data_IF_101174676201
#
_entry.id   IF_101174676201
#
_cell.length_a   1.000
_cell.length_b   1.000
_cell.length_c   1.000
_cell.angle_alpha   90.00
_cell.angle_beta   90.00
_cell.angle_gamma   90.00
#
_symmetry.space_group_name_H-M   'P 1'
#
loop_
_entity.id
_entity.type
_entity.pdbx_description
1 polymer ?
#
# COMPACT_ATOMS: atom_id res chain seq x y z
N UNK A 1 -24.11 -6.92 -12.50
CA UNK A 1 -23.95 -6.99 -13.84
C UNK A 1 -23.18 -8.38 -13.95
N UNK A 2 -22.63 -8.81 -15.01
CA UNK A 2 -22.54 -9.75 -15.37
C UNK A 2 -21.20 -9.91 -16.08
N UNK A 3 -19.74 -9.90 -16.31
CA UNK A 3 -18.76 -9.53 -16.79
C UNK A 3 -18.56 -10.78 -17.13
N UNK A 4 -17.49 -10.80 -19.21
CA UNK A 4 -17.30 -11.89 -19.40
C UNK A 4 -15.40 -12.09 -19.23
N UNK A 5 -14.35 -10.79 -18.64
CA UNK A 5 -13.41 -10.63 -18.46
C UNK A 5 -13.34 -10.02 -17.21
N UNK A 6 -12.28 -10.14 -16.02
CA UNK A 6 -11.90 -9.39 -14.68
C UNK A 6 -10.40 -9.41 -14.99
N UNK A 7 -10.07 -8.30 -15.00
CA UNK A 7 -8.62 -7.93 -15.12
C UNK A 7 -8.06 -7.17 -13.77
N UNK A 8 -7.67 -8.01 -12.35
CA UNK A 8 -7.55 -7.88 -11.57
C UNK A 8 -5.88 -8.22 -10.92
N UNK A 9 -5.18 -7.70 -10.12
CA UNK A 9 -3.83 -8.12 -9.60
C UNK A 9 -3.23 -7.30 -10.44
N UNK A 10 -1.40 -7.72 -10.41
CA UNK A 10 -0.42 -7.16 -11.28
C UNK A 10 -0.56 -7.38 -12.74
N UNK A 11 -0.44 -6.40 -13.54
CA UNK A 11 -0.78 -6.59 -15.36
C UNK A 11 0.67 -7.09 -15.66
N UNK A 12 0.61 -8.64 -16.12
CA UNK A 12 1.98 -9.18 -16.43
C UNK A 12 2.52 -10.09 -15.21
N UNK A 13 1.47 -10.01 -14.04
CA UNK A 13 2.27 -11.04 -13.01
C UNK A 13 1.39 -12.11 -13.08
N UNK A 14 1.72 -13.01 -12.21
CA UNK A 14 0.81 -14.24 -11.54
C UNK A 14 -0.71 -14.51 -11.32
N UNK A 15 -0.63 -13.23 -10.84
CA UNK A 15 -2.08 -13.00 -10.03
C UNK A 15 -3.05 -12.28 -11.11
N UNK A 16 -2.80 -12.25 -12.36
CA UNK A 16 -3.52 -11.55 -13.42
C UNK A 16 -3.50 -12.26 -14.47
N UNK A 17 -4.52 -12.29 -15.14
CA UNK A 17 -4.97 -12.96 -16.90
C UNK A 17 -3.92 -12.50 -17.31
N UNK A 18 -3.08 -13.69 -18.45
CA UNK A 18 -2.04 -13.30 -19.12
C UNK A 18 -2.97 -12.63 -20.72
N UNK A 19 -1.71 -11.78 -20.98
CA UNK A 19 -1.94 -11.65 -22.90
C UNK A 19 -2.82 -12.12 -23.84
N UNK A 20 -2.15 -13.31 -23.54
CA UNK A 20 -2.17 -14.40 -24.58
C UNK A 20 -3.38 -15.42 -23.73
N UNK A 21 -3.88 -15.45 -23.00
CA UNK A 21 -5.28 -15.81 -22.96
C UNK A 21 -6.58 -14.71 -22.74
N UNK A 22 -5.95 -13.50 -22.37
CA UNK A 22 -7.27 -12.69 -23.46
C UNK A 22 -7.35 -12.50 -24.80
N UNK A 23 -6.22 -12.46 -25.64
CA UNK A 23 -6.24 -12.73 -26.83
C UNK A 23 -7.39 -14.15 -27.18
N UNK A 24 -6.85 -15.04 -26.60
CA UNK A 24 -7.99 -16.48 -26.81
C UNK A 24 -9.60 -15.88 -26.52
N UNK A 25 -9.86 -15.33 -25.40
CA UNK A 25 -11.63 -15.13 -24.73
C UNK A 25 -12.00 -13.96 -25.90
N UNK A 26 -11.30 -13.04 -26.36
CA UNK A 26 -11.50 -11.82 -27.07
C UNK A 26 -11.88 -12.28 -28.36
N UNK A 27 -10.91 -13.84 -29.14
CA UNK A 27 -11.17 -14.34 -30.30
C UNK A 27 -12.93 -15.57 -30.11
N UNK A 28 -12.59 -15.48 -29.09
CA UNK A 28 -13.71 -16.37 -28.38
C UNK A 28 -15.21 -15.64 -29.06
N UNK A 29 -15.36 -14.26 -28.66
CA UNK A 29 -16.22 -13.64 -28.85
C UNK A 29 -16.26 -12.04 -30.05
N UNK A 30 -15.72 -12.84 -30.91
CA UNK A 30 -15.46 -11.91 -31.74
C UNK A 30 -16.53 -11.44 -32.62
N UNK A 31 -16.93 -10.31 -32.68
CA UNK A 31 -18.41 -9.65 -32.97
C UNK A 31 -19.06 -9.32 -32.28
N UNK A 32 -18.72 -9.82 -30.82
CA UNK A 32 -19.90 -9.77 -29.69
C UNK A 32 -19.22 -8.85 -29.27
N UNK A 33 -20.27 -7.90 -28.29
CA UNK A 33 -19.94 -7.19 -27.10
C UNK A 33 -19.46 -7.79 -25.98
N UNK A 34 -18.26 -7.58 -25.21
CA UNK A 34 -17.28 -7.98 -24.23
C UNK A 34 -17.10 -6.81 -22.93
N UNK A 35 -17.84 -7.57 -21.90
CA UNK A 35 -17.71 -6.57 -20.67
C UNK A 35 -16.62 -7.14 -19.82
N UNK A 36 -16.12 -6.44 -19.19
CA UNK A 36 -14.19 -6.40 -18.96
C UNK A 36 -14.47 -5.39 -17.38
N UNK A 37 -14.37 -6.43 -16.23
CA UNK A 37 -14.80 -5.90 -15.04
C UNK A 37 -12.63 -5.26 -14.55
N UNK A 38 -12.64 -4.46 -14.15
CA UNK A 38 -11.36 -3.98 -14.12
C UNK A 38 -11.09 -3.40 -12.49
N UNK A 39 -9.77 -4.05 -11.67
CA UNK A 39 -9.92 -3.73 -10.06
C UNK A 39 -8.19 -3.88 -10.77
N UNK A 40 -7.16 -3.13 -10.78
CA UNK A 40 -6.03 -3.74 -10.76
C UNK A 40 -5.13 -2.53 -10.82
N UNK A 41 -4.13 -2.58 -9.97
CA UNK A 41 -3.36 -1.55 -9.79
C UNK A 41 -2.29 -1.02 -10.43
N UNK A 42 -2.20 -1.94 -11.69
CA UNK A 42 -1.36 -1.91 -13.13
C UNK A 42 -0.37 -2.86 -12.98
N UNK A 43 0.96 -2.88 -13.63
CA UNK A 43 1.60 -3.81 -13.91
C UNK A 43 2.94 -3.19 -15.13
N UNK A 44 3.33 -4.50 -15.77
CA UNK A 44 4.30 -4.23 -16.76
C UNK A 44 3.71 -3.35 -18.13
N UNK A 45 4.49 -2.34 -18.25
CA UNK A 45 4.22 -1.04 -19.49
C UNK A 45 3.73 -2.47 -20.78
N UNK A 46 4.87 -2.87 -20.95
CA UNK A 46 4.62 -3.89 -22.21
C UNK A 46 3.11 -4.59 -22.42
N UNK A 47 2.67 -4.86 -21.44
CA UNK A 47 1.38 -6.24 -21.18
C UNK A 47 0.30 -5.09 -20.98
N UNK A 48 0.43 -3.81 -20.43
CA UNK A 48 -0.94 -3.47 -20.35
C UNK A 48 -0.74 -2.63 -21.73
N UNK A 49 0.04 -2.38 -22.68
CA UNK A 49 -0.01 -1.68 -23.88
C UNK A 49 -0.10 -2.62 -24.96
N UNK A 50 -0.33 -3.84 -24.95
CA UNK A 50 -0.75 -5.06 -25.66
C UNK A 50 -2.20 -5.45 -25.57
N UNK A 51 -2.32 -5.13 -24.17
CA UNK A 51 -3.88 -5.55 -23.77
C UNK A 51 -4.89 -4.50 -24.43
N UNK A 52 -4.04 -3.14 -24.12
CA UNK A 52 -4.70 -2.02 -24.70
C UNK A 52 -5.04 -2.38 -26.45
N UNK A 53 -3.95 -2.86 -26.87
CA UNK A 53 -4.69 -2.91 -28.82
C UNK A 53 -5.51 -4.39 -28.97
N UNK A 54 -5.29 -5.24 -28.06
CA UNK A 54 -6.18 -6.48 -28.07
C UNK A 54 -7.49 -6.00 -28.33
N UNK A 55 -7.91 -4.75 -27.11
CA UNK A 55 -9.02 -4.37 -27.27
C UNK A 55 -9.65 -3.18 -28.32
N UNK A 56 -8.90 -2.86 -29.11
CA UNK A 56 -8.86 -1.65 -29.90
C UNK A 56 -9.03 -2.48 -31.05
N UNK A 57 -8.31 -3.70 -31.59
CA UNK A 57 -8.45 -4.70 -32.48
C UNK A 57 -10.35 -5.72 -32.65
N UNK A 58 -10.44 -5.94 -31.27
CA UNK A 58 -12.24 -6.19 -31.10
C UNK A 58 -13.41 -5.28 -31.32
N UNK A 59 -12.83 -3.89 -30.62
CA UNK A 59 -13.39 -3.10 -30.81
C UNK A 59 -14.64 -2.44 -30.52
N UNK A 60 -15.33 -3.67 -29.52
CA UNK A 60 -16.78 -3.91 -28.83
C UNK A 60 -16.35 -4.56 -27.42
N UNK A 61 -15.31 -4.09 -26.91
CA UNK A 61 -15.02 -4.17 -25.76
C UNK A 61 -15.59 -3.01 -24.70
N UNK A 62 -15.78 -3.36 -23.59
CA UNK A 62 -16.41 -2.26 -22.61
C UNK A 62 -15.99 -2.38 -21.10
N UNK A 63 -15.30 -1.42 -21.26
CA UNK A 63 -14.54 -1.31 -19.52
C UNK A 63 -15.23 -1.07 -18.56
N UNK A 64 -15.37 -1.76 -17.06
CA UNK A 64 -16.53 -1.38 -16.06
C UNK A 64 -15.33 -1.38 -14.86
N UNK A 65 -14.71 0.07 -14.53
CA UNK A 65 -13.72 0.15 -13.53
C UNK A 65 -14.97 -0.28 -12.09
N UNK A 66 -14.10 -0.67 -11.33
CA UNK A 66 -14.36 -0.53 -9.74
C UNK A 66 -13.64 -1.04 -8.89
N UNK A 67 -13.90 -0.10 -7.71
CA UNK A 67 -12.47 -0.04 -6.28
C UNK A 67 -10.96 0.24 -6.98
N UNK A 68 -10.09 -0.01 -7.20
CA UNK A 68 -8.97 1.07 -7.42
C UNK A 68 -8.49 0.54 -8.71
N UNK A 69 -7.87 1.69 -9.35
CA UNK A 69 -7.13 1.79 -11.07
C UNK A 69 -6.34 2.60 -11.05
N UNK A 70 -5.29 1.98 -11.01
CA UNK A 70 -4.09 2.42 -11.03
C UNK A 70 -3.06 2.13 -12.44
N UNK A 71 -2.13 2.85 -12.97
CA UNK A 71 -1.12 2.85 -13.58
C UNK A 71 -1.54 2.26 -14.70
N UNK A 72 -1.02 1.23 -15.48
CA UNK A 72 -1.12 0.84 -16.51
C UNK A 72 -1.95 -0.03 -16.84
N UNK A 73 -2.88 -0.25 -15.98
CA UNK A 73 -4.56 -1.02 -15.91
C UNK A 73 -5.33 0.50 -16.28
N UNK A 74 -4.79 1.48 -16.52
CA UNK A 74 -6.00 2.92 -17.34
C UNK A 74 -5.68 3.11 -18.57
N UNK A 75 -4.09 2.40 -19.12
CA UNK A 75 -3.98 2.36 -20.35
C UNK A 75 -4.64 1.54 -21.20
N UNK A 76 -5.00 0.72 -20.63
CA UNK A 76 -5.18 -1.14 -20.85
C UNK A 76 -7.07 -0.40 -20.99
N UNK A 77 -7.11 -0.11 -20.72
CA UNK A 77 -8.96 0.31 -20.45
C UNK A 77 -9.44 1.48 -22.12
N UNK A 78 -7.76 2.14 -21.93
CA UNK A 78 -7.96 3.34 -23.14
C UNK A 78 -8.35 2.30 -24.44
N UNK A 79 -8.32 1.37 -24.71
CA UNK A 79 -8.24 0.47 -25.76
C UNK A 79 -9.85 -0.13 -25.85
N UNK A 80 -10.98 0.23 -24.95
CA UNK A 80 -11.87 -0.35 -24.53
C UNK A 80 -12.91 0.82 -25.32
N UNK A 81 -13.81 0.27 -25.78
CA UNK A 81 -14.84 1.41 -26.25
C UNK A 81 -15.39 2.55 -25.70
N UNK A 82 -16.04 1.73 -24.41
CA UNK A 82 -16.62 2.54 -23.58
C UNK A 82 -15.90 2.30 -22.09
N UNK A 83 -15.48 3.29 -21.11
CA UNK A 83 -15.22 3.30 -20.07
C UNK A 83 -16.58 3.60 -18.91
N UNK A 84 -16.74 3.03 -17.68
CA UNK A 84 -17.52 3.83 -16.86
C UNK A 84 -16.61 3.50 -15.48
N UNK A 85 -16.81 3.74 -14.75
CA UNK A 85 -16.43 3.49 -13.50
C UNK A 85 -17.85 3.82 -12.19
N UNK A 86 -17.48 2.89 -11.51
CA UNK A 86 -18.15 2.54 -9.89
C UNK A 86 -18.42 3.77 -9.13
N UNK A 87 -19.49 4.68 -8.68
CA UNK A 87 -19.60 5.94 -8.13
C UNK A 87 -19.01 5.15 -6.37
N UNK A 88 -17.64 5.79 -5.65
CA UNK A 88 -17.31 5.07 -4.56
C UNK A 88 -15.08 4.62 -5.20
N UNK A 89 -15.25 4.22 -6.60
CA UNK A 89 -14.11 3.86 -6.77
C UNK A 89 -12.79 4.97 -7.03
N UNK A 90 -11.78 4.60 -7.08
CA UNK A 90 -10.56 5.56 -7.23
C UNK A 90 -9.45 5.25 -8.93
N UNK A 91 -9.39 6.42 -9.04
CA UNK A 91 -8.49 6.07 -10.35
C UNK A 91 -6.58 6.69 -10.45
N UNK A 92 -5.96 6.36 -10.96
CA UNK A 92 -4.64 7.31 -10.55
C UNK A 92 -3.74 6.72 -12.06
N UNK A 93 -3.16 8.14 -12.10
CA UNK A 93 -2.31 7.81 -13.32
C UNK A 93 -1.01 8.64 -12.93
N UNK A 94 0.23 8.04 -13.21
CA UNK A 94 1.58 8.24 -12.87
C UNK A 94 2.33 7.94 -13.69
N UNK A 95 3.45 9.05 -13.79
CA UNK A 95 4.71 8.68 -14.36
C UNK A 95 5.51 6.87 -14.09
N UNK A 96 5.72 6.49 -15.62
CA UNK A 96 6.35 5.28 -15.34
C UNK A 96 7.65 4.81 -14.54
N UNK A 97 7.82 4.19 -13.57
CA UNK A 97 8.70 3.91 -12.26
C UNK A 97 9.32 2.37 -12.80
N UNK A 98 10.92 2.15 -12.32
CA UNK A 98 11.68 0.92 -12.42
C UNK A 98 12.22 1.08 -10.57
N UNK A 99 11.27 -0.30 -10.37
CA UNK A 99 11.74 -0.88 -9.25
C UNK A 99 13.93 -0.93 -9.14
N UNK A 100 14.12 -0.52 -7.84
CA UNK A 100 15.65 -0.49 -8.14
C UNK A 100 15.91 -1.55 -6.73
N UNK A 101 16.30 -2.60 -6.74
CA UNK A 101 16.69 -3.10 -5.21
C UNK A 101 18.40 -3.51 -5.21
N UNK A 102 18.90 -2.50 -4.65
CA UNK A 102 20.08 -3.07 -4.58
C UNK A 102 21.05 -3.28 -3.08
N UNK A 103 21.60 -4.25 -2.82
CA UNK A 103 22.34 -4.46 -1.29
C UNK A 103 23.49 -4.71 -1.38
N UNK A 104 24.15 -3.70 -1.78
CA UNK A 104 25.53 -3.99 -1.85
C UNK A 104 27.04 -2.67 -0.79
N UNK A 105 27.91 -3.24 -1.15
CA UNK A 105 29.29 -2.30 -0.44
C UNK A 105 29.33 -1.76 -1.96
N UNK A 106 30.08 -0.45 -1.55
CA UNK A 106 30.42 0.21 -3.14
C UNK A 106 31.64 1.51 -2.66
N UNK A 107 32.41 1.14 -3.27
CA UNK A 107 33.78 2.15 -2.91
C UNK A 107 33.21 3.25 -4.12
N UNK A 108 33.93 4.57 -4.18
CA UNK A 108 33.76 5.65 -4.67
C UNK A 108 33.64 5.81 -6.43
N UNK A 109 34.26 5.08 -7.13
CA UNK A 109 34.31 4.73 -8.59
C UNK A 109 33.41 3.87 -8.40
N UNK A 110 32.50 3.13 -7.72
CA UNK A 110 31.23 1.86 -7.56
C UNK A 110 30.27 2.98 -8.07
N UNK A 111 30.33 4.18 -6.85
CA UNK A 111 28.95 4.91 -6.74
C UNK A 111 28.80 5.86 -8.40
N UNK A 112 30.39 6.66 -8.48
CA UNK A 112 29.81 7.27 -10.02
C UNK A 112 29.05 6.40 -10.80
N UNK A 113 29.85 5.16 -11.12
CA UNK A 113 29.26 4.07 -11.97
C UNK A 113 27.74 4.09 -11.91
N UNK A 114 27.27 3.81 -10.81
CA UNK A 114 25.69 3.67 -10.30
C UNK A 114 25.21 4.94 -10.71
N UNK A 115 25.39 5.87 -10.29
CA UNK A 115 24.95 6.80 -10.18
C UNK A 115 24.43 7.82 -11.88
N UNK A 116 25.55 7.36 -12.71
CA UNK A 116 25.31 7.38 -14.30
C UNK A 116 24.55 6.49 -14.67
N UNK A 117 24.18 5.08 -14.45
CA UNK A 117 23.30 3.94 -14.98
C UNK A 117 21.95 4.81 -14.12
N UNK A 118 21.73 4.69 -12.92
CA UNK A 118 20.67 5.25 -12.67
C UNK A 118 20.02 5.97 -13.24
N UNK A 119 21.17 7.19 -13.62
CA UNK A 119 20.80 8.83 -14.25
C UNK A 119 20.24 8.65 -15.61
N UNK A 120 20.91 7.75 -16.45
CA UNK A 120 20.53 7.02 -17.68
C UNK A 120 19.01 6.61 -17.24
N UNK A 121 19.15 5.42 -16.99
CA UNK A 121 17.55 4.65 -16.89
C UNK A 121 16.59 5.57 -16.60
N UNK A 122 16.69 6.87 -15.55
CA UNK A 122 15.79 7.85 -15.26
C UNK A 122 15.48 8.43 -16.78
N UNK A 123 16.69 8.82 -17.49
CA UNK A 123 16.00 9.67 -18.42
C UNK A 123 15.27 8.82 -19.88
N UNK A 124 15.59 7.18 -19.69
CA UNK A 124 15.19 6.71 -20.61
C UNK A 124 13.82 6.72 -20.44
N UNK A 125 13.15 6.83 -19.24
CA UNK A 125 11.65 6.98 -18.66
C UNK A 125 10.87 7.51 -19.19
N UNK A 126 11.63 9.20 -19.60
CA UNK A 126 10.84 9.91 -20.13
C UNK A 126 10.41 9.57 -21.62
N UNK A 127 10.89 8.26 -22.16
CA UNK A 127 10.31 8.34 -23.75
C UNK A 127 8.61 7.29 -23.27
N UNK A 128 8.68 6.99 -22.36
CA UNK A 128 7.72 6.27 -22.18
C UNK A 128 6.07 7.17 -21.27
N UNK A 129 7.11 8.22 -20.86
CA UNK A 129 6.21 8.70 -20.15
C UNK A 129 5.54 9.81 -21.28
N UNK A 130 6.30 10.25 -21.97
CA UNK A 130 6.08 10.89 -22.88
C UNK A 130 4.80 10.29 -24.06
N UNK A 131 4.63 8.89 -24.05
CA UNK A 131 4.09 7.86 -25.27
C UNK A 131 2.75 7.94 -24.12
N UNK A 132 2.80 7.20 -22.95
CA UNK A 132 1.60 7.51 -22.33
C UNK A 132 0.71 8.82 -21.83
N UNK A 133 1.42 9.92 -21.73
CA UNK A 133 0.93 11.11 -21.63
C UNK A 133 0.15 11.29 -22.90
N UNK A 134 0.48 10.87 -23.93
CA UNK A 134 -0.18 11.92 -25.46
C UNK A 134 -1.62 10.58 -25.57
N UNK A 135 -1.34 9.25 -24.93
CA UNK A 135 -2.47 8.12 -24.98
C UNK A 135 -3.80 8.92 -24.09
N UNK A 136 -2.92 9.56 -23.09
CA UNK A 136 -4.27 10.28 -21.93
C UNK A 136 -4.86 11.51 -22.83
N UNK A 137 -3.85 12.21 -23.27
CA UNK A 137 -4.80 13.40 -23.98
C UNK A 137 -5.47 13.20 -25.28
N UNK A 138 -5.25 11.97 -25.87
CA UNK A 138 -6.14 11.19 -26.81
C UNK A 138 -7.30 10.88 -26.72
N UNK A 139 -7.52 10.32 -25.26
CA UNK A 139 -8.83 10.15 -24.20
C UNK A 139 -9.49 11.34 -23.68
N UNK A 140 -9.09 12.07 -23.20
CA UNK A 140 -9.19 13.00 -22.40
C UNK A 140 -9.97 14.43 -23.20
N UNK A 141 -9.12 14.76 -24.00
CA UNK A 141 -9.34 16.01 -25.09
C UNK A 141 -8.31 16.82 -24.38
N UNK A 142 -7.47 16.38 -23.15
CA UNK A 142 -6.68 17.77 -22.83
C UNK A 142 -5.39 18.04 -23.30
N UNK A 143 -4.39 19.15 -23.06
CA UNK A 143 -3.03 18.66 -23.75
C UNK A 143 -1.64 17.70 -23.11
N UNK A 144 -0.83 17.01 -24.06
CA UNK A 144 -0.16 16.20 -23.62
C UNK A 144 0.61 17.04 -21.85
N UNK A 145 0.58 17.74 -21.96
CA UNK A 145 1.36 18.75 -20.92
C UNK A 145 0.49 18.95 -19.41
N UNK A 146 -0.73 19.09 -20.32
CA UNK A 146 -1.66 18.62 -19.10
C UNK A 146 -2.19 17.50 -17.92
N UNK A 147 -2.00 16.13 -18.82
CA UNK A 147 -1.56 15.00 -18.52
C UNK A 147 -0.52 14.45 -17.97
N UNK A 148 0.86 15.18 -18.75
CA UNK A 148 2.12 14.84 -17.81
C UNK A 148 1.86 15.37 -16.41
N UNK A 149 1.58 16.60 -16.10
CA UNK A 149 1.68 17.47 -15.27
C UNK A 149 0.37 16.76 -13.65
N UNK A 150 -0.61 15.92 -14.62
CA UNK A 150 -1.63 14.98 -13.87
C UNK A 150 -0.45 14.11 -13.39
N UNK A 151 0.01 13.34 -14.38
CA UNK A 151 0.94 11.84 -14.14
C UNK A 151 2.05 12.27 -12.88
N UNK A 152 2.61 13.07 -12.93
CA UNK A 152 3.55 13.53 -12.06
C UNK A 152 3.00 13.55 -10.90
N UNK A 153 2.20 14.52 -10.57
CA UNK A 153 1.10 14.26 -9.28
C UNK A 153 1.09 13.40 -8.53
N UNK A 154 0.70 12.01 -9.35
CA UNK A 154 1.33 10.41 -8.82
C UNK A 154 -0.36 10.35 -7.59
N UNK A 155 -1.31 11.10 -7.98
CA UNK A 155 -2.43 10.97 -6.76
C UNK A 155 -3.72 10.50 -7.40
N UNK A 156 -4.51 9.89 -6.22
CA UNK A 156 -5.48 9.20 -6.38
C UNK A 156 -6.45 10.17 -6.87
N UNK A 157 -7.56 10.12 -7.85
CA UNK A 157 -8.68 11.17 -8.22
C UNK A 157 -10.05 10.14 -7.72
N UNK A 158 -10.89 10.81 -7.49
CA UNK A 158 -12.34 9.97 -7.75
C UNK A 158 -12.72 9.85 -8.67
N UNK A 159 -13.56 8.88 -8.60
CA UNK A 159 -14.73 8.35 -9.86
C UNK A 159 -14.53 9.31 -11.24
N UNK A 160 -15.82 10.83 -9.95
CA UNK A 160 -16.10 11.97 -10.71
C UNK A 160 -14.92 12.99 -11.55
N UNK A 161 -13.98 12.81 -10.45
CA UNK A 161 -12.51 13.82 -10.97
C UNK A 161 -11.75 12.95 -12.49
N UNK A 162 -12.44 11.25 -12.17
CA UNK A 162 -11.95 10.81 -13.52
C UNK A 162 -12.46 11.19 -14.71
N UNK A 163 -14.27 11.29 -14.47
CA UNK A 163 -14.78 11.64 -15.36
C UNK A 163 -14.42 13.07 -15.72
N UNK A 164 -14.58 14.05 -14.59
CA UNK A 164 -14.22 15.21 -15.16
C UNK A 164 -12.90 15.80 -15.91
N UNK A 165 -12.11 15.13 -15.44
CA UNK A 165 -10.91 14.91 -16.36
C UNK A 165 -10.87 14.48 -17.60
N UNK A 166 -11.49 13.86 -18.02
CA UNK A 166 -11.57 13.10 -19.26
C UNK A 166 -11.22 11.39 -19.10
N UNK A 167 -10.65 11.01 -18.38
CA UNK A 167 -9.59 9.69 -18.16
C UNK A 167 -10.82 8.44 -18.09
N UNK A 168 -12.22 8.99 -18.07
CA UNK A 168 -13.51 7.39 -18.08
C UNK A 168 -14.48 8.16 -18.61
N UNK A 169 -15.27 7.80 -19.62
CA UNK A 169 -16.67 8.27 -20.13
C UNK A 169 -17.70 8.47 -19.36
N UNK A 170 -17.76 7.89 -18.04
CA UNK A 170 -19.36 8.12 -17.50
C UNK A 170 -18.83 7.31 -15.83
N UNK A 171 -19.96 7.91 -15.06
CA UNK A 171 -20.39 7.17 -13.66
C UNK A 171 -20.95 6.39 -13.82
N UNK A 172 -20.65 4.91 -13.19
CA UNK A 172 -22.12 3.79 -13.10
C UNK A 172 -22.41 4.28 -11.57
N UNK A 173 -24.23 4.09 -11.59
CA UNK A 173 -24.54 4.39 -10.43
C UNK A 173 -25.12 3.06 -10.13
N UNK A 174 -24.68 1.98 -9.20
CA UNK A 174 -24.81 0.97 -8.64
C UNK A 174 -25.07 0.62 -7.11
N UNK A 175 -25.79 0.50 -6.31
CA UNK A 175 -25.85 0.51 -5.09
C UNK A 175 -25.15 -0.80 -4.51
N UNK A 176 -25.16 -1.58 -5.21
CA UNK A 176 -24.45 -3.33 -4.51
C UNK A 176 -22.81 -2.36 -5.03
N UNK A 177 -22.47 -2.12 -6.82
CA UNK A 177 -21.28 -2.27 -7.24
C UNK A 177 -20.23 -1.09 -6.03
N UNK A 178 -20.89 -0.30 -5.67
CA UNK A 178 -20.73 0.94 -4.64
C UNK A 178 -20.28 0.11 -3.26
N UNK A 179 -21.52 -0.59 -2.70
CA UNK A 179 -20.61 -1.17 -1.31
C UNK A 179 -19.36 -2.50 -1.39
N UNK A 180 -19.54 -2.98 -2.83
CA UNK A 180 -18.39 -3.30 -3.25
C UNK A 180 -17.18 -2.88 -2.99
N UNK A 181 -17.23 -1.47 -4.28
CA UNK A 181 -16.18 -1.13 -4.21
C UNK A 181 -15.74 -0.23 -3.05
N UNK A 182 -16.37 0.30 -1.78
CA UNK A 182 -15.66 0.36 -0.69
C UNK A 182 -14.92 -0.60 0.11
N UNK A 183 -15.33 -2.19 0.05
CA UNK A 183 -15.03 -3.05 0.53
C UNK A 183 -13.57 -3.12 0.32
N UNK A 184 -13.17 -3.15 -1.10
CA UNK A 184 -12.06 -3.60 -1.83
C UNK A 184 -11.31 -2.23 -1.54
N UNK A 185 -11.34 -1.13 -1.70
CA UNK A 185 -10.44 -0.11 -1.30
C UNK A 185 -10.47 -0.25 0.55
N UNK A 186 -11.12 -0.26 1.11
CA UNK A 186 -10.95 -1.06 2.65
C UNK A 186 -9.59 -2.25 3.09
N UNK A 187 -10.12 -3.33 1.34
CA UNK A 187 -8.67 -4.96 1.88
C UNK A 187 -7.67 -3.97 1.32
N UNK A 188 -7.69 -2.64 0.37
CA UNK A 188 -6.35 -2.49 0.00
C UNK A 188 -5.76 -1.92 1.20
N UNK A 189 -6.61 -1.24 2.14
CA UNK A 189 -5.78 -0.47 3.47
C UNK A 189 -5.23 -1.62 4.19
N UNK A 190 -5.89 -2.99 4.19
CA UNK A 190 -5.05 -3.98 4.58
C UNK A 190 -3.93 -4.46 3.99
N UNK A 191 -3.73 -4.01 2.50
CA UNK A 191 -2.69 -5.03 1.60
C UNK A 191 -1.53 -3.96 1.43
N UNK A 192 -1.97 -2.41 1.53
CA UNK A 192 -1.01 -1.47 1.96
C UNK A 192 -0.03 -1.47 3.17
N UNK A 193 -0.77 -1.85 3.95
CA UNK A 193 0.38 -1.89 5.37
C UNK A 193 1.05 -3.56 5.21
N UNK A 194 0.61 -4.31 4.48
CA UNK A 194 1.05 -5.70 4.98
C UNK A 194 2.43 -5.93 3.94
N UNK A 195 2.14 -5.20 2.50
CA UNK A 195 3.27 -5.23 1.85
C UNK A 195 4.46 -4.52 1.49
N UNK A 196 5.58 -4.26 2.52
CA UNK A 196 6.81 -3.34 2.42
C UNK A 196 7.00 -2.87 0.91
N UNK A 197 6.51 -1.59 1.03
CA UNK A 197 7.13 -0.52 0.34
C UNK A 197 7.06 -0.74 -1.25
N UNK A 198 6.47 -1.79 -2.03
CA UNK A 198 6.42 -1.63 -3.39
C UNK A 198 5.25 -0.95 -4.43
N UNK A 199 4.46 -0.81 -3.26
CA UNK A 199 3.13 0.30 -4.19
C UNK A 199 3.99 1.61 -4.10
N UNK A 200 4.29 2.12 -2.82
CA UNK A 200 4.98 3.12 -2.80
C UNK A 200 5.84 3.71 -3.93
N UNK A 201 7.05 2.18 -3.96
CA UNK A 201 8.41 2.64 -5.28
C UNK A 201 7.65 2.76 -6.64
N UNK A 202 6.56 1.81 -6.82
CA UNK A 202 5.97 2.04 -7.85
C UNK A 202 5.22 3.29 -8.15
N UNK A 203 5.25 4.53 -7.21
CA UNK A 203 4.55 5.88 -7.61
C UNK A 203 3.28 5.62 -7.29
N UNK A 204 2.76 4.66 -6.60
CA UNK A 204 1.25 4.76 -5.95
C UNK A 204 1.34 4.99 -4.59
N UNK A 205 0.84 6.04 -3.98
CA UNK A 205 0.26 6.53 -2.63
C UNK A 205 -0.47 5.79 -2.32
N UNK A 206 -0.40 5.72 -0.33
CA UNK A 206 -1.71 4.90 -0.09
C UNK A 206 -2.96 6.00 0.02
N UNK A 207 -4.14 4.98 0.52
CA UNK A 207 -5.02 6.24 0.53
C UNK A 207 -5.37 6.97 1.41
N UNK A 208 -5.66 8.52 1.20
CA UNK A 208 -5.92 9.15 2.69
C UNK A 208 -6.65 8.53 3.90
N UNK A 209 -5.70 8.90 4.63
CA UNK A 209 -5.68 7.70 6.36
C UNK A 209 -6.72 9.04 6.66
N UNK A 210 -8.00 8.11 6.84
CA UNK A 210 -9.29 8.68 7.26
C UNK A 210 -9.07 9.16 9.45
N UNK A 211 -8.20 8.17 9.63
CA UNK A 211 -8.47 8.04 11.12
C UNK A 211 -7.25 9.44 11.35
N UNK A 212 -6.76 10.22 10.87
CA UNK A 212 -5.57 11.41 10.86
C UNK A 212 -6.02 12.39 10.38
N UNK A 213 -7.77 12.71 9.40
CA UNK A 213 -8.02 13.85 8.54
C UNK A 213 -9.26 14.03 9.43
N UNK A 214 -9.40 13.52 10.58
CA UNK A 214 -10.75 14.50 11.37
C UNK A 214 -10.69 15.92 11.57
N UNK A 215 -9.96 16.98 10.99
CA UNK A 215 -9.75 18.40 10.71
C UNK A 215 -9.79 18.92 9.67
N UNK A 216 -9.64 18.45 8.69
CA UNK A 216 -9.78 18.60 6.68
C UNK A 216 -10.88 18.80 6.57
N UNK A 217 -12.30 18.83 6.52
CA UNK A 217 -13.67 18.97 5.81
C UNK A 217 -13.60 20.78 5.58
N UNK A 218 -12.83 20.79 5.09
CA UNK A 218 -12.61 22.51 4.23
C UNK A 218 -14.32 23.00 4.11
N UNK A 219 -14.84 23.77 4.37
CA UNK A 219 -15.63 25.10 4.01
C UNK A 219 -16.13 24.77 3.02
N UNK A 220 -17.08 24.92 2.45
CA UNK A 220 -17.58 25.56 1.35
C UNK A 220 -17.98 26.72 1.67
N UNK A 221 -17.15 28.19 1.18
CA UNK A 221 -17.29 29.00 1.02
C UNK A 221 -18.19 30.17 0.01
N UNK A 222 -19.54 30.49 0.15
CA UNK A 222 -20.18 31.62 -1.14
C UNK A 222 -18.80 32.14 -1.57
N UNK A 223 -19.03 33.10 -2.78
CA UNK A 223 -18.46 33.51 -3.86
C UNK A 223 -17.91 34.89 -3.31
N UNK A 224 -18.24 35.33 -2.04
CA UNK A 224 -18.08 36.25 -1.14
C UNK A 224 -17.38 36.14 0.50
N UNK A 225 -16.78 34.64 0.89
CA UNK A 225 -15.99 34.05 1.47
C UNK A 225 -16.55 34.10 2.90
N UNK A 226 -17.61 34.31 3.14
CA UNK A 226 -18.12 34.26 4.36
C UNK A 226 -19.09 32.48 4.48
N UNK A 227 -18.82 31.83 5.61
CA UNK A 227 -19.47 30.48 6.01
C UNK A 227 -20.55 30.31 6.23
N UNK A 228 -21.59 29.57 5.31
CA UNK A 228 -22.80 29.35 5.18
C UNK A 228 -23.09 27.91 5.73
N UNK A 229 -23.93 27.66 7.02
CA UNK A 229 -24.50 26.43 7.30
C UNK A 229 -24.72 25.93 6.87
N UNK A 230 -23.57 24.40 7.23
CA UNK A 230 -23.44 23.40 6.54
C UNK A 230 -24.29 21.98 7.08
N UNK A 231 -24.09 21.23 6.01
CA UNK A 231 -25.26 19.69 6.23
C UNK A 231 -25.08 19.26 7.61
N UNK A 232 -24.35 19.51 8.16
CA UNK A 232 -23.98 19.04 9.84
C UNK A 232 -24.80 19.38 10.56
N UNK A 233 -25.65 20.70 10.54
CA UNK A 233 -26.55 21.67 10.92
C UNK A 233 -27.98 20.80 10.85
N UNK A 234 -28.20 20.55 9.05
CA UNK A 234 -29.61 20.02 8.64
C UNK A 234 -29.79 18.49 9.48
N UNK A 235 -28.32 17.64 9.53
CA UNK A 235 -28.00 16.57 9.91
C UNK A 235 -28.66 16.14 11.26
N UNK A 236 -27.76 17.68 11.99
CA UNK A 236 -28.35 16.94 13.78
C UNK A 236 -29.82 17.93 13.72
N UNK A 237 -29.95 18.45 12.79
CA UNK A 237 -31.98 19.22 12.95
C UNK A 237 -32.34 17.91 12.63
N UNK A 238 -31.92 17.08 12.00
CA UNK A 238 -33.20 15.72 11.49
C UNK A 238 -32.69 14.80 12.73
N UNK A 239 -31.87 14.69 12.94
CA UNK A 239 -30.71 13.54 14.18
C UNK A 239 -31.81 13.88 15.47
N UNK A 240 -31.73 15.42 15.93
CA UNK A 240 -32.60 16.03 16.58
C UNK A 240 -34.31 16.08 16.67
N UNK A 241 -34.98 15.96 15.41
CA UNK A 241 -36.13 15.38 15.24
C UNK A 241 -36.44 14.23 15.38
N UNK A 242 -35.44 13.45 15.15
CA UNK A 242 -35.47 11.85 15.06
C UNK A 242 -35.43 11.42 16.39
N UNK A 243 -34.76 12.54 17.34
CA UNK A 243 -34.48 12.02 18.98
C UNK A 243 -36.09 12.79 19.98
N UNK A 244 -36.43 13.12 19.00
CA UNK A 244 -37.74 13.09 19.77
C UNK A 244 -38.98 13.06 19.22
N UNK A 245 -39.45 11.99 19.05
CA UNK A 245 -40.40 10.39 19.53
C UNK A 245 -40.11 9.94 20.51
N UNK A 246 -41.25 10.55 21.67
CA UNK A 246 -41.60 9.81 22.52
C UNK A 246 -41.93 8.41 22.46
N UNK A 247 -41.86 7.92 23.21
CA UNK A 247 -42.16 6.30 23.64
C UNK A 247 -42.11 4.87 23.14
N UNK A 248 -41.31 4.03 22.97
CA UNK A 248 -41.63 2.89 22.91
C UNK A 248 -40.38 1.99 23.68
N UNK A 249 -41.12 1.11 24.72
CA UNK A 249 -40.29 0.04 25.97
C UNK A 249 -39.17 -0.43 25.59
N UNK A 250 -38.12 -0.72 26.55
CA UNK A 250 -37.46 -1.54 26.76
C UNK A 250 -37.47 -2.72 26.86
N UNK A 251 -36.98 -3.84 25.87
CA UNK A 251 -36.65 -5.41 26.11
C UNK A 251 -34.59 -5.11 25.80
N UNK A 252 -33.94 -5.61 26.46
CA UNK A 252 -32.74 -6.32 27.07
C UNK A 252 -32.94 -8.11 25.91
N UNK A 253 -32.44 -9.01 24.85
CA UNK A 253 -32.88 -10.07 24.46
C UNK A 253 -31.55 -10.88 25.27
N UNK A 254 -31.95 -11.31 26.79
CA UNK A 254 -30.68 -12.67 27.10
C UNK A 254 -30.96 -13.74 26.53
N UNK A 255 -30.22 -14.65 26.81
CA UNK A 255 -30.51 -15.94 26.13
C UNK A 255 -30.37 -17.15 27.59
N UNK A 256 -32.08 -17.95 26.95
CA UNK A 256 -31.99 -19.08 28.11
C UNK A 256 -31.30 -19.28 28.78
N UNK A 257 -31.27 -19.85 30.16
CA UNK A 257 -30.72 -20.80 31.01
C UNK A 257 -30.42 -22.33 30.21
N UNK A 258 -31.57 -22.36 29.22
CA UNK A 258 -31.84 -24.27 28.58
C UNK A 258 -30.98 -24.04 27.56
N UNK A 259 -30.50 -22.61 26.95
CA UNK A 259 -29.70 -22.97 25.91
C UNK A 259 -27.98 -22.77 26.37
N UNK A 260 -27.95 -22.28 27.34
CA UNK A 260 -26.49 -22.37 27.88
C UNK A 260 -26.42 -23.58 28.67
N UNK A 261 -26.92 -24.46 28.83
CA UNK A 261 -26.83 -25.75 29.64
C UNK A 261 -26.69 -26.74 28.40
N UNK A 262 -27.22 -26.83 27.62
CA UNK A 262 -26.86 -27.47 26.08
C UNK A 262 -25.83 -27.74 25.74
N UNK A 263 -25.34 -26.16 25.49
CA UNK A 263 -23.71 -25.87 25.04
C UNK A 263 -22.86 -26.47 26.18
N UNK A 264 -22.96 -26.22 27.54
CA UNK A 264 -22.10 -27.04 28.45
C UNK A 264 -22.06 -28.84 28.34
N UNK A 265 -23.65 -29.45 28.44
CA UNK A 265 -23.22 -31.15 28.17
C UNK A 265 -23.18 -31.36 26.61
N UNK A 266 -22.90 -30.42 25.46
CA UNK A 266 -22.45 -30.65 24.27
C UNK A 266 -20.80 -30.35 24.15
N UNK A 267 -20.05 -29.66 25.44
CA UNK A 267 -18.94 -29.63 25.24
C UNK A 267 -18.45 -30.91 26.69
N UNK A 268 -19.02 -31.57 26.93
CA UNK A 268 -18.83 -32.74 28.30
C UNK A 268 -18.93 -32.08 29.66
N UNK A 269 -18.74 -30.86 29.79
CA UNK A 269 -18.87 -30.07 31.37
C UNK A 269 -19.55 -30.23 32.06
N UNK A 270 -20.22 -31.02 32.94
CA UNK A 270 -21.32 -31.02 33.98
C UNK A 270 -20.98 -30.03 34.93
N UNK A 271 -22.00 -29.44 35.72
CA UNK A 271 -21.82 -28.36 37.23
C UNK A 271 -21.33 -26.79 36.53
N UNK A 272 -21.55 -26.17 35.15
CA UNK A 272 -21.38 -24.99 35.44
C UNK A 272 -22.67 -23.90 36.09
N UNK A 273 -22.07 -23.20 37.23
CA UNK A 273 -22.65 -22.29 38.14
C UNK A 273 -22.97 -21.17 37.25
N UNK A 274 -24.26 -19.84 37.30
CA UNK A 274 -24.20 -18.88 36.69
C UNK A 274 -24.38 -18.12 38.08
N UNK A 275 -23.44 -17.01 38.18
CA UNK A 275 -23.47 -16.24 39.23
C UNK A 275 -25.03 -15.11 39.05
N UNK A 276 -25.93 -14.28 40.04
CA UNK A 276 -26.57 -14.16 40.69
C UNK A 276 -26.79 -12.76 39.86
N UNK A 277 -25.37 -12.17 38.91
CA UNK A 277 -25.29 -10.87 38.11
C UNK A 277 -25.45 -11.67 36.63
N UNK A 278 -26.02 -12.79 36.67
CA UNK A 278 -26.07 -13.64 35.12
C UNK A 278 -24.91 -13.89 34.49
N UNK A 279 -23.67 -13.64 34.56
CA UNK A 279 -22.08 -14.42 33.89
C UNK A 279 -21.84 -15.25 34.54
N UNK A 280 -21.85 -16.22 33.18
CA UNK A 280 -20.74 -17.34 33.31
C UNK A 280 -19.29 -17.55 34.11
N UNK A 281 -18.93 -18.72 35.20
CA UNK A 281 -17.98 -18.20 36.02
C UNK A 281 -17.66 -19.74 35.83
N UNK A 282 -16.59 -20.44 35.74
CA UNK A 282 -16.13 -21.76 35.32
C UNK A 282 -14.52 -21.75 36.40
N UNK A 283 -14.42 -22.69 37.12
CA UNK A 283 -13.54 -22.90 38.05
C UNK A 283 -12.17 -23.34 37.38
N UNK A 284 -11.41 -23.43 37.87
CA UNK A 284 -10.05 -23.47 37.09
C UNK A 284 -10.06 -25.27 36.15
N UNK A 285 -10.49 -25.59 36.95
CA UNK A 285 -10.53 -27.17 36.54
C UNK A 285 -11.68 -27.35 35.50
N UNK A 286 -12.33 -26.70 34.99
CA UNK A 286 -13.80 -27.00 34.15
C UNK A 286 -13.23 -26.22 33.15
N UNK A 287 -12.64 -25.02 33.05
CA UNK A 287 -11.83 -24.45 32.00
C UNK A 287 -10.66 -25.35 31.50
N UNK A 288 -10.00 -26.30 32.36
CA UNK A 288 -9.38 -26.75 31.54
C UNK A 288 -9.93 -28.16 31.16
N UNK A 289 -10.43 -28.86 31.84
CA UNK A 289 -11.77 -29.69 30.96
C UNK A 289 -12.22 -29.39 29.96
N UNK A 290 -12.46 -28.17 29.28
CA UNK A 290 -13.39 -27.51 28.35
C UNK A 290 -11.96 -27.33 26.98
N UNK A 291 -10.86 -26.90 27.87
CA UNK A 291 -9.57 -27.07 26.96
C UNK A 291 -9.18 -28.13 26.03
N UNK A 292 -9.47 -29.05 27.31
CA UNK A 292 -8.53 -30.78 26.54
C UNK A 292 -9.80 -31.21 25.93
N UNK A 293 -11.50 -31.04 26.08
CA UNK A 293 -12.21 -31.27 25.43
C UNK A 293 -12.05 -30.96 23.69
N UNK A 294 -11.76 -29.70 23.55
CA UNK A 294 -11.99 -28.78 22.76
C UNK A 294 -10.07 -29.32 21.26
N UNK A 295 -9.47 -29.66 21.86
CA UNK A 295 -8.07 -29.88 21.52
C UNK A 295 -8.10 -31.53 21.23
N UNK A 296 -9.33 -32.38 21.56
CA UNK A 296 -9.14 -33.48 21.15
C UNK A 296 -10.37 -33.92 19.64
N UNK A 297 -11.10 -32.38 19.65
CA UNK A 297 -12.06 -32.33 18.48
C UNK A 297 -11.18 -32.09 17.00
N UNK A 298 -9.85 -31.75 17.19
CA UNK A 298 -8.82 -31.17 16.16
C UNK A 298 -8.10 -31.79 15.59
N UNK A 299 -8.08 -33.90 15.68
CA UNK A 299 -7.39 -34.62 15.00
C UNK A 299 -8.41 -35.26 13.72
N UNK A 300 -7.74 -34.72 12.84
CA UNK A 300 -8.36 -34.99 11.42
C UNK A 300 -6.93 -34.82 10.30
N UNK A 301 -6.41 -35.89 10.06
CA UNK A 301 -5.03 -36.58 9.34
C UNK A 301 -3.72 -36.12 9.56
N UNK A 302 -2.88 -36.72 9.81
CA UNK A 302 -1.47 -36.97 10.03
C UNK A 302 -0.49 -36.79 8.97
N UNK A 303 -0.68 -35.93 8.19
CA UNK A 303 0.24 -35.71 7.11
C UNK A 303 0.85 -34.31 7.41
N UNK A 304 0.00 -33.22 7.54
CA UNK A 304 0.05 -31.73 7.91
C UNK A 304 1.23 -31.75 9.16
N UNK A 305 1.42 -32.45 10.19
CA UNK A 305 2.46 -32.59 11.41
C UNK A 305 3.98 -32.22 11.39
N UNK A 306 4.13 -33.01 10.23
CA UNK A 306 5.86 -33.04 9.81
C UNK A 306 6.10 -32.02 9.38
N UNK A 307 5.35 -30.76 8.69
CA UNK A 307 5.85 -29.33 8.37
C UNK A 307 6.06 -28.09 9.25
N UNK A 308 4.48 -28.61 10.36
CA UNK A 308 4.44 -27.82 11.19
C UNK A 308 5.26 -27.43 12.49
N UNK A 309 6.40 -28.73 12.68
CA UNK A 309 7.29 -28.87 13.52
C UNK A 309 8.50 -28.01 13.10
N UNK A 310 8.51 -27.99 11.57
CA UNK A 310 10.30 -27.10 10.87
C UNK A 310 9.68 -25.54 11.46
N UNK A 311 8.23 -24.90 11.08
CA UNK A 311 8.28 -23.91 11.27
C UNK A 311 7.99 -22.72 12.93
N UNK A 312 7.64 -23.90 13.68
CA UNK A 312 8.06 -23.97 14.85
C UNK A 312 9.32 -23.40 15.60
N UNK A 313 10.18 -24.45 14.82
CA UNK A 313 10.98 -24.14 15.77
C UNK A 313 12.28 -22.78 15.00
N UNK A 314 11.61 -22.62 13.80
CA UNK A 314 12.16 -21.41 12.88
C UNK A 314 11.40 -19.88 13.94
N UNK A 315 10.39 -19.97 14.27
CA UNK A 315 9.28 -18.58 14.95
C UNK A 315 10.03 -18.64 16.25
N UNK A 316 10.86 -19.53 16.93
CA UNK A 316 11.50 -19.06 18.50
C UNK A 316 12.95 -18.99 18.16
N UNK A 317 13.50 -19.71 17.01
CA UNK A 317 15.21 -18.91 16.89
C UNK A 317 15.09 -17.18 16.05
N UNK A 318 13.93 -17.10 15.61
CA UNK A 318 14.01 -15.71 15.04
C UNK A 318 13.69 -14.74 15.66
N UNK A 319 12.56 -15.07 16.95
CA UNK A 319 12.31 -14.69 18.04
C UNK A 319 13.44 -14.17 19.28
N UNK A 320 14.33 -14.68 19.20
CA UNK A 320 15.78 -14.84 20.28
C UNK A 320 16.67 -14.23 19.53
N UNK A 321 16.76 -14.35 17.98
CA UNK A 321 17.67 -13.59 17.01
C UNK A 321 17.21 -12.00 17.19
N UNK A 322 15.84 -11.62 17.18
CA UNK A 322 15.50 -10.19 17.55
C UNK A 322 15.34 -9.81 18.76
N UNK A 323 15.48 -10.36 20.19
CA UNK A 323 16.28 -10.29 21.29
C UNK A 323 17.32 -9.68 21.38
N UNK A 324 18.33 -10.57 20.79
CA UNK A 324 19.52 -10.05 20.85
C UNK A 324 20.17 -9.19 19.83
N UNK A 325 19.07 -8.44 18.60
CA UNK A 325 19.55 -7.56 17.93
C UNK A 325 18.88 -6.09 18.61
N UNK A 326 18.07 -6.42 19.83
CA UNK A 326 17.63 -5.44 19.82
C UNK A 326 18.12 -4.74 21.36
N UNK A 327 18.86 -5.67 21.82
CA UNK A 327 19.99 -5.89 23.21
C UNK A 327 21.28 -5.04 22.59
N UNK A 328 21.91 -5.27 21.77
CA UNK A 328 22.83 -4.45 20.90
C UNK A 328 22.44 -3.73 20.48
N UNK A 329 21.09 -3.12 19.15
CA UNK A 329 21.06 -1.85 19.52
C UNK A 329 20.96 -0.96 20.57
N UNK A 330 20.37 -1.60 21.43
CA UNK A 330 21.00 -0.57 22.81
C UNK A 330 21.83 -0.37 23.72
N UNK A 331 22.48 -0.74 23.24
CA UNK A 331 24.28 -0.83 23.36
C UNK A 331 25.13 -0.26 22.92
N UNK A 332 24.80 -0.13 21.55
CA UNK A 332 25.33 0.76 20.25
C UNK A 332 24.76 2.22 20.74
N UNK A 333 23.79 2.33 21.25
CA UNK A 333 22.83 3.56 21.05
C UNK A 333 23.49 4.30 22.48
N UNK A 334 23.59 3.77 23.39
CA UNK A 334 24.77 4.16 24.55
C UNK A 334 26.23 4.23 24.55
N UNK A 335 26.79 3.51 23.44
CA UNK A 335 27.96 3.95 23.00
C UNK A 335 28.29 4.98 22.36
N UNK A 336 27.01 5.62 21.75
CA UNK A 336 26.74 6.61 20.81
C UNK A 336 26.59 7.70 21.60
N UNK A 337 26.14 8.26 22.74
CA UNK A 337 25.57 8.91 23.56
C UNK A 337 26.66 9.57 24.44
N UNK A 338 27.61 8.06 25.02
CA UNK A 338 28.56 8.25 25.93
C UNK A 338 30.03 9.17 24.56
N UNK A 339 29.89 8.61 23.59
CA UNK A 339 30.80 9.22 22.40
C UNK A 339 30.47 10.80 22.35
N UNK A 340 29.40 10.96 21.91
CA UNK A 340 28.93 12.62 21.95
C UNK A 340 29.19 13.32 22.80
N UNK A 341 29.22 12.63 24.90
CA UNK A 341 29.52 13.40 25.48
C UNK A 341 30.69 13.51 25.78
N UNK A 342 31.71 12.48 25.23
CA UNK A 342 33.14 12.77 24.78
C UNK A 342 33.25 14.28 24.11
N UNK A 343 32.82 13.85 22.82
CA UNK A 343 32.92 15.37 21.90
C UNK A 343 32.88 16.60 22.66
N UNK A 344 31.67 16.80 23.33
CA UNK A 344 31.07 17.86 23.92
C UNK A 344 32.24 18.39 24.56
N UNK A 345 32.86 17.65 25.40
CA UNK A 345 33.55 18.00 26.72
C UNK A 345 35.11 17.98 25.97
N UNK A 346 35.41 17.17 24.90
CA UNK A 346 36.62 17.67 24.05
C UNK A 346 36.32 19.79 23.35
N UNK A 347 35.33 19.52 23.09
CA UNK A 347 34.69 21.48 22.78
C UNK A 347 35.14 22.34 23.76
N UNK A 348 34.62 21.59 25.26
CA UNK A 348 34.60 22.43 26.70
C UNK A 348 35.93 22.73 27.56
N UNK A 349 36.96 22.05 26.44
CA UNK A 349 38.30 22.38 27.13
C UNK A 349 38.94 23.88 26.36
N UNK A 350 39.26 24.98 27.21
CA UNK A 350 39.37 25.65 26.45
C UNK A 350 41.39 25.87 26.75
N UNK A 351 41.66 25.48 25.39
CA UNK A 351 42.95 25.31 24.90
C UNK A 351 43.59 26.88 25.30
N UNK A 352 44.67 27.33 25.78
CA UNK A 352 45.41 28.54 26.31
C UNK A 352 45.05 29.38 25.20
N UNK A 353 45.43 30.56 25.20
CA UNK A 353 45.61 31.54 24.45
C UNK A 353 46.83 31.30 23.61
N UNK A 354 47.32 30.97 22.06
CA UNK A 354 48.32 31.24 21.57
C UNK A 354 48.55 32.82 21.17
N UNK A 355 49.39 33.15 21.91
CA UNK A 355 50.24 34.62 22.35
C UNK A 355 51.46 34.58 21.58
N UNK A 356 52.21 34.33 20.92
CA UNK A 356 54.23 34.30 20.56
C UNK A 356 53.84 34.81 19.38
N UNK A 357 54.66 35.95 18.69
CA UNK A 357 55.23 36.02 17.53
C UNK A 357 56.51 35.41 17.48
N UNK A 358 57.15 34.89 16.19
CA UNK A 358 58.80 34.97 15.85
C UNK A 358 58.97 33.49 15.21
N UNK A 359 59.08 33.49 13.91
CA UNK A 359 59.51 32.94 12.61
C UNK A 359 61.12 32.23 13.29
N UNK A 360 61.91 31.09 12.84
CA UNK A 360 62.54 30.97 12.27
C UNK A 360 62.26 29.61 11.33
N UNK A 361 62.77 30.24 9.80
CA UNK A 361 63.37 28.80 9.36
C UNK A 361 63.29 27.57 8.35
N UNK A 362 63.00 27.30 7.24
CA UNK A 362 63.34 26.47 6.70
C UNK A 362 64.51 25.45 7.11
N UNK A 363 63.68 23.65 7.30
CA UNK A 363 64.63 22.89 7.33
C UNK A 363 63.63 21.62 7.62
N UNK A 364 63.97 20.84 6.40
CA UNK A 364 63.32 19.28 6.36
C UNK A 364 61.71 18.34 5.59
N UNK A 365 62.26 17.70 4.34
CA UNK A 365 62.35 17.69 3.48
C UNK A 365 61.37 17.38 2.36
N UNK A 366 60.86 17.88 1.02
CA UNK A 366 60.35 17.49 -0.32
C UNK A 366 60.79 16.37 -0.59
N UNK A 367 60.06 14.94 -0.58
CA UNK A 367 59.87 13.85 -1.53
C UNK A 367 60.02 14.04 -2.27
N UNK A 368 61.31 13.99 -3.07
CA UNK A 368 61.22 14.16 -4.85
C UNK A 368 60.75 12.65 -5.03
N UNK A 369 60.07 12.91 -6.77
CA UNK A 369 59.79 11.64 -7.46
C UNK A 369 61.03 10.58 -7.25
N UNK A 370 62.58 11.16 -7.27
CA UNK A 370 63.82 10.28 -7.49
C UNK A 370 63.39 9.29 -6.41
N UNK A 371 63.44 10.05 -5.34
CA UNK A 371 63.15 8.90 -4.11
C UNK A 371 62.13 7.82 -3.99
N UNK A 372 61.15 7.68 -4.46
CA UNK A 372 60.28 7.22 -4.92
C UNK A 372 60.51 5.90 -6.15
N UNK A 373 61.37 6.59 -7.04
CA UNK A 373 61.44 5.49 -7.62
C UNK A 373 62.87 4.11 -7.35
N UNK A 374 63.35 4.51 -6.55
CA UNK A 374 64.65 4.10 -6.14
C UNK A 374 64.31 2.89 -5.28
N UNK A 375 63.13 3.27 -4.43
CA UNK A 375 62.28 2.31 -3.44
C UNK A 375 61.35 1.11 -4.02
N UNK A 376 61.93 1.28 -5.34
CA UNK A 376 60.93 0.10 -6.28
C UNK A 376 62.04 -1.02 -7.24
N UNK A 377 63.21 -0.55 -7.28
CA UNK A 377 64.10 -1.32 -7.71
C UNK A 377 64.89 -2.64 -6.30
N UNK A 378 64.54 -2.93 -5.78
CA UNK A 378 64.66 -3.56 -4.44
C UNK A 378 63.71 -4.76 -4.30
N UNK A 379 62.40 -5.34 -4.76
CA UNK A 379 61.53 -5.62 -4.69
C UNK A 379 61.57 -6.83 -5.99
#
# INVERSE_FOLDING_TARGET
>A
MQYDIVISGMIGGWDCLSTGYLRYLLNLNRGKDVHVAFCSLGGYVKDGLEMNQLFKDHGKVHAHAFGMNASISTIAMLGCKTIDIVKGSFFLIHNTSMLILKYDQQNKEQLDEYIKTVTKQRNDLNTFDDALAQMYADKSGKTKEECAEQMKKGNWLTAQQAVDFGLVDSLREDEEDEKASVRNANQFVNLFSINNNIYEEAGIPPLPDQSKDSSSMSLVADGNGNPTQTFLQKTLQGVKNLLHLTDVNNKKKEMSKAALSRIANAVGVSGITISDDGNLTLSAEQAQKLDEALAETSVGSKEEAEQAGQATQQATGVAKELATVKDELAKARKELDEKDEQIKNLQGSTSPKDGTNGNPADQQPALTARAIADSVKGI
#
